data_IF_118029686483
#
_entry.id   IF_118029686483
#
_cell.length_a   1.000
_cell.length_b   1.000
_cell.length_c   1.000
_cell.angle_alpha   90.00
_cell.angle_beta   90.00
_cell.angle_gamma   90.00
#
_symmetry.space_group_name_H-M   'P 1'
#
loop_
_entity.id
_entity.type
_entity.pdbx_description
1 polymer ?
#
# COMPACT_ATOMS: atom_id res chain seq x y z
N UNK A 1 25.07 29.01 -14.39
CA UNK A 1 25.61 30.33 -13.18
C UNK A 1 25.45 30.26 -12.20
N UNK A 2 26.22 29.67 -11.42
CA UNK A 2 26.08 29.17 -10.24
C UNK A 2 26.83 30.72 -9.06
N UNK A 3 25.27 31.54 -8.85
CA UNK A 3 25.19 32.86 -7.91
C UNK A 3 25.36 32.23 -6.27
N UNK A 4 26.75 31.79 -6.14
CA UNK A 4 27.12 31.76 -4.32
C UNK A 4 26.30 32.97 -3.48
N UNK A 5 24.95 32.78 -3.11
CA UNK A 5 25.13 34.35 -2.48
C UNK A 5 25.44 33.98 -1.12
N UNK A 6 25.89 35.16 -0.75
CA UNK A 6 26.43 35.31 0.80
C UNK A 6 25.58 35.47 1.98
N UNK A 7 25.23 34.28 2.37
CA UNK A 7 23.80 34.19 2.90
C UNK A 7 23.53 35.14 4.42
N UNK A 8 25.30 35.76 4.91
CA UNK A 8 25.94 36.05 6.14
C UNK A 8 25.34 37.65 6.05
N UNK A 9 25.18 38.06 4.52
CA UNK A 9 24.96 39.49 4.45
C UNK A 9 23.73 40.02 4.91
N UNK A 10 22.73 39.14 4.63
CA UNK A 10 21.01 38.90 4.83
C UNK A 10 21.09 38.92 6.55
N UNK A 11 20.15 40.33 6.18
CA UNK A 11 19.35 40.91 7.83
C UNK A 11 17.97 41.03 7.99
N UNK A 12 17.31 40.56 7.06
CA UNK A 12 15.86 40.45 6.66
C UNK A 12 14.96 39.04 5.99
N UNK A 13 14.30 38.34 6.84
CA UNK A 13 13.77 36.80 6.49
C UNK A 13 11.96 37.17 6.64
N UNK A 14 11.35 35.98 6.32
CA UNK A 14 9.63 35.62 6.67
C UNK A 14 9.70 34.31 7.54
N UNK A 15 9.39 34.67 8.70
CA UNK A 15 9.24 34.03 9.78
C UNK A 15 7.21 33.74 10.01
N UNK A 16 6.78 32.63 9.05
CA UNK A 16 5.40 32.71 9.45
C UNK A 16 4.45 33.76 8.81
N UNK A 17 5.16 34.06 7.50
CA UNK A 17 4.32 35.14 6.29
C UNK A 17 5.36 36.53 7.21
N UNK A 18 5.34 36.82 7.79
CA UNK A 18 5.96 37.98 8.54
C UNK A 18 7.16 38.03 8.26
N UNK A 19 8.06 39.53 7.63
CA UNK A 19 9.05 40.24 7.10
C UNK A 19 9.58 40.23 9.15
N UNK A 20 10.91 39.95 9.09
CA UNK A 20 11.48 39.55 10.35
C UNK A 20 12.86 40.15 10.08
N UNK A 21 13.48 41.16 10.99
CA UNK A 21 15.42 41.69 10.99
C UNK A 21 15.42 40.81 11.93
N UNK A 22 16.72 40.65 11.55
CA UNK A 22 18.02 40.12 12.46
C UNK A 22 19.21 39.94 11.83
N UNK A 23 20.01 38.80 12.30
CA UNK A 23 21.44 38.06 11.40
C UNK A 23 21.45 36.67 11.59
N UNK A 24 22.29 36.45 10.86
CA UNK A 24 22.84 34.94 10.17
C UNK A 24 24.08 34.56 11.38
N UNK A 25 24.03 33.69 12.17
CA UNK A 25 24.56 33.17 13.27
C UNK A 25 25.15 32.02 12.33
N UNK A 26 24.80 30.98 12.16
CA UNK A 26 25.70 29.64 11.44
C UNK A 26 24.44 29.05 10.33
N UNK A 27 25.54 28.51 8.81
CA UNK A 27 24.55 27.39 8.19
C UNK A 27 24.59 26.40 8.21
N UNK A 28 24.02 25.55 8.43
CA UNK A 28 23.94 24.18 8.05
C UNK A 28 23.58 23.45 6.97
N UNK A 29 24.92 22.38 6.48
CA UNK A 29 24.23 21.69 5.48
C UNK A 29 23.72 20.32 6.01
N UNK A 30 22.43 19.76 5.54
CA UNK A 30 22.05 18.22 5.68
C UNK A 30 21.21 17.59 4.84
N UNK A 31 21.82 16.47 3.77
CA UNK A 31 21.65 15.84 2.80
C UNK A 31 20.45 16.36 2.09
N UNK A 32 20.63 17.59 1.11
CA UNK A 32 20.27 18.81 0.05
C UNK A 32 19.54 19.62 0.74
N UNK A 33 19.62 20.00 1.99
CA UNK A 33 18.69 21.26 2.59
C UNK A 33 19.81 22.35 3.13
N UNK A 34 20.00 23.38 3.05
CA UNK A 34 20.62 24.39 3.83
C UNK A 34 19.22 25.07 5.38
N UNK A 35 19.91 24.92 6.51
CA UNK A 35 19.38 25.47 7.40
C UNK A 35 20.22 26.27 7.85
N UNK A 36 19.41 27.80 8.22
CA UNK A 36 20.27 29.31 8.49
C UNK A 36 19.87 29.22 10.27
N UNK A 37 20.86 29.13 10.80
CA UNK A 37 20.20 30.18 12.40
C UNK A 37 20.54 31.62 12.64
N UNK A 38 19.31 31.68 12.63
CA UNK A 38 18.90 33.36 12.44
C UNK A 38 18.17 33.82 13.59
N UNK A 39 18.90 35.00 13.82
CA UNK A 39 18.85 35.48 15.21
C UNK A 39 17.60 36.49 15.04
N UNK A 40 16.94 36.68 15.61
CA UNK A 40 15.88 37.90 15.87
C UNK A 40 16.00 39.27 16.58
N UNK A 41 16.04 40.50 16.47
CA UNK A 41 16.48 41.63 16.68
C UNK A 41 15.66 41.25 17.93
N UNK A 42 16.32 41.42 18.96
CA UNK A 42 15.98 41.43 20.58
C UNK A 42 15.59 40.15 21.27
N UNK A 43 16.05 39.45 20.50
CA UNK A 43 16.41 37.74 21.12
C UNK A 43 18.06 37.31 21.60
N UNK A 44 18.15 36.23 22.11
CA UNK A 44 19.38 36.34 22.94
C UNK A 44 20.17 34.86 21.86
N UNK A 45 19.31 34.05 21.49
CA UNK A 45 19.29 33.07 20.40
C UNK A 45 19.09 32.89 19.32
N UNK A 46 19.44 31.92 18.16
CA UNK A 46 19.05 31.65 16.82
C UNK A 46 18.29 30.82 16.82
N UNK A 47 17.73 30.74 16.12
CA UNK A 47 16.08 29.74 15.42
C UNK A 47 16.29 29.30 13.96
N UNK A 48 16.44 28.30 14.22
CA UNK A 48 16.87 27.16 12.36
C UNK A 48 15.66 27.89 11.52
N UNK A 49 15.79 28.18 10.80
CA UNK A 49 14.56 28.53 9.03
C UNK A 49 15.68 28.33 8.03
N UNK A 50 14.61 27.37 7.31
CA UNK A 50 14.58 27.35 5.76
C UNK A 50 15.53 28.39 5.27
N UNK A 51 16.50 28.17 4.26
CA UNK A 51 17.22 29.47 3.21
C UNK A 51 15.82 30.17 2.23
N UNK A 52 14.83 29.64 2.42
CA UNK A 52 13.79 29.79 1.43
C UNK A 52 13.26 31.28 2.20
N UNK A 53 13.62 31.02 3.24
CA UNK A 53 12.96 32.32 4.23
C UNK A 53 13.70 33.83 4.18
N UNK A 54 15.28 33.51 2.82
CA UNK A 54 15.87 35.08 2.57
C UNK A 54 15.11 35.12 1.29
N UNK A 55 14.75 36.14 1.06
CA UNK A 55 14.59 36.85 -0.22
C UNK A 55 14.17 38.83 0.17
N UNK A 56 14.63 39.41 -0.55
CA UNK A 56 14.80 40.14 -1.12
C UNK A 56 15.09 40.89 -2.42
N UNK A 57 15.15 42.03 -3.00
CA UNK A 57 14.36 43.04 -2.95
C UNK A 57 12.69 43.18 -3.48
N UNK A 58 12.02 44.36 -3.80
CA UNK A 58 10.92 45.01 -4.34
C UNK A 58 9.93 44.24 -5.47
N UNK A 59 9.10 44.14 -5.15
CA UNK A 59 7.87 44.27 -6.26
C UNK A 59 7.43 45.70 -7.05
N UNK A 60 8.21 45.09 -8.17
CA UNK A 60 7.38 45.50 -9.56
C UNK A 60 6.35 44.95 -9.62
N UNK A 61 5.14 46.06 -10.11
CA UNK A 61 4.21 44.80 -9.79
C UNK A 61 4.31 44.47 -11.36
N UNK A 62 4.59 43.11 -11.35
CA UNK A 62 4.22 42.05 -12.12
C UNK A 62 2.87 41.74 -12.26
N UNK A 63 2.39 41.85 -13.36
CA UNK A 63 1.30 41.13 -14.11
C UNK A 63 1.69 39.66 -14.10
N UNK A 64 1.13 39.07 -12.63
CA UNK A 64 1.31 37.46 -12.58
C UNK A 64 0.08 36.54 -13.43
N UNK A 65 0.45 36.84 -15.26
CA UNK A 65 -0.05 35.90 -15.55
C UNK A 65 0.00 34.80 -14.54
N UNK A 66 -0.73 34.69 -13.98
CA UNK A 66 -0.72 32.43 -13.27
C UNK A 66 -0.68 31.83 -14.08
N UNK A 67 0.38 31.11 -14.41
CA UNK A 67 0.69 30.11 -15.14
C UNK A 67 -0.28 28.94 -14.76
N UNK A 68 -0.89 28.00 -16.02
CA UNK A 68 -1.33 27.10 -15.55
C UNK A 68 -0.92 25.78 -14.55
N UNK A 69 -1.38 24.85 -14.34
CA UNK A 69 -0.43 24.14 -13.87
C UNK A 69 -0.15 22.83 -15.01
N UNK A 70 -0.72 23.12 -16.41
CA UNK A 70 0.11 22.55 -17.70
C UNK A 70 1.18 23.35 -18.18
N UNK A 71 1.31 24.62 -17.64
CA UNK A 71 2.00 25.54 -18.59
C UNK A 71 3.54 24.95 -17.71
N UNK A 72 3.40 25.58 -16.32
CA UNK A 72 4.41 25.08 -15.38
C UNK A 72 4.74 23.44 -15.93
N UNK A 73 4.54 22.56 -15.96
CA UNK A 73 4.43 21.43 -16.51
C UNK A 73 5.56 21.45 -17.66
N UNK A 74 5.09 22.28 -18.96
CA UNK A 74 5.51 22.27 -20.22
C UNK A 74 6.97 22.99 -19.90
N UNK A 75 7.09 23.82 -19.02
CA UNK A 75 8.27 24.83 -18.58
C UNK A 75 9.29 23.61 -18.13
N UNK A 76 8.82 23.09 -17.09
CA UNK A 76 9.84 22.25 -16.82
C UNK A 76 10.50 21.32 -17.11
N UNK A 77 9.19 20.47 -18.23
CA UNK A 77 10.10 19.91 -19.27
C UNK A 77 11.06 20.40 -20.08
N UNK A 78 11.22 22.07 -20.54
CA UNK A 78 12.05 22.48 -21.09
C UNK A 78 13.75 22.51 -20.53
N UNK A 79 13.27 22.89 -19.29
CA UNK A 79 14.66 22.87 -18.24
C UNK A 79 14.88 21.48 -18.49
N UNK A 80 14.97 20.35 -18.58
CA UNK A 80 14.92 19.30 -18.35
C UNK A 80 15.34 18.04 -20.09
N UNK A 81 16.49 17.82 -19.72
CA UNK A 81 16.76 17.11 -21.61
C UNK A 81 16.50 16.13 -21.88
N UNK A 82 16.24 15.08 -20.26
CA UNK A 82 15.72 13.90 -20.53
C UNK A 82 13.81 13.64 -20.67
N UNK A 83 12.98 14.35 -19.80
CA UNK A 83 11.40 15.04 -19.83
C UNK A 83 11.67 15.33 -21.65
N UNK A 84 12.68 16.26 -22.60
CA UNK A 84 12.38 16.45 -23.36
C UNK A 84 12.90 15.39 -24.91
N UNK A 85 14.07 14.29 -24.45
CA UNK A 85 14.36 13.70 -25.28
C UNK A 85 12.41 12.33 -25.02
N UNK A 86 11.87 11.99 -23.65
CA UNK A 86 10.90 11.87 -23.70
C UNK A 86 9.65 11.85 -24.38
N UNK A 87 9.85 13.85 -24.70
CA UNK A 87 8.50 14.00 -24.98
C UNK A 87 8.58 14.02 -26.79
N UNK A 88 9.84 14.05 -27.68
CA UNK A 88 10.30 13.91 -28.79
C UNK A 88 10.12 12.63 -29.43
N UNK A 89 10.47 11.36 -28.46
CA UNK A 89 10.20 10.33 -28.76
C UNK A 89 8.51 9.81 -28.55
N UNK A 90 7.63 10.52 -27.49
CA UNK A 90 6.46 9.70 -27.95
C UNK A 90 5.17 10.14 -28.64
N UNK A 91 4.28 9.73 -28.73
CA UNK A 91 2.91 10.39 -29.45
C UNK A 91 3.23 11.60 -29.15
N UNK A 92 2.17 12.54 -29.92
CA UNK A 92 2.67 14.02 -29.35
C UNK A 92 0.87 14.18 -28.80
N UNK A 93 -0.38 13.27 -29.14
CA UNK A 93 -1.23 12.86 -28.57
C UNK A 93 -1.13 12.43 -27.32
N UNK A 94 -0.44 11.73 -27.31
CA UNK A 94 -0.15 10.89 -25.98
C UNK A 94 0.35 11.31 -24.96
N UNK A 95 1.14 12.08 -25.68
CA UNK A 95 2.56 13.77 -24.35
C UNK A 95 1.55 14.39 -23.64
N UNK A 96 0.31 15.07 -24.46
CA UNK A 96 -0.87 15.90 -24.27
C UNK A 96 -1.34 15.47 -23.51
N UNK A 97 -2.00 14.28 -23.76
CA UNK A 97 -2.48 13.71 -22.55
C UNK A 97 -2.20 13.66 -21.38
N UNK A 98 -0.76 13.04 -21.74
CA UNK A 98 -0.27 12.73 -20.12
C UNK A 98 0.06 14.13 -19.60
N UNK A 99 0.41 15.25 -19.98
CA UNK A 99 0.46 16.06 -19.51
C UNK A 99 -0.84 17.05 -18.87
N UNK A 100 -1.71 17.10 -19.41
CA UNK A 100 -3.30 17.40 -19.32
C UNK A 100 -3.69 16.79 -17.99
N UNK A 101 -3.48 15.57 -17.75
CA UNK A 101 -3.73 14.40 -16.93
C UNK A 101 -3.42 14.88 -15.38
N UNK A 102 -1.92 15.23 -15.55
CA UNK A 102 -0.92 15.24 -14.45
C UNK A 102 -0.74 16.77 -13.90
N UNK A 103 -0.95 17.58 -14.69
CA UNK A 103 -0.96 18.79 -14.34
C UNK A 103 -1.66 19.19 -13.40
N UNK A 104 -3.51 18.46 -13.34
CA UNK A 104 -4.40 18.59 -12.61
C UNK A 104 -4.17 17.51 -11.38
N UNK A 105 -3.50 16.59 -10.94
CA UNK A 105 -3.65 15.82 -9.88
C UNK A 105 -2.02 16.58 -9.36
N UNK A 106 -1.37 16.78 -9.98
CA UNK A 106 0.06 17.58 -8.77
C UNK A 106 -0.17 18.94 -8.26
N UNK A 107 -1.17 19.92 -8.92
CA UNK A 107 -1.15 21.13 -7.88
C UNK A 107 -2.20 20.70 -6.79
N UNK A 108 -2.96 19.11 -6.74
CA UNK A 108 -3.51 19.15 -5.44
C UNK A 108 -3.27 18.05 -4.58
N UNK A 109 -1.83 17.93 -5.06
CA UNK A 109 -1.17 16.69 -3.43
C UNK A 109 -1.41 17.30 -2.24
N UNK A 110 -1.72 16.74 -1.00
CA UNK A 110 -1.62 16.77 0.23
C UNK A 110 -0.53 16.15 0.66
N UNK A 111 0.48 17.62 0.89
CA UNK A 111 2.13 17.15 1.42
C UNK A 111 1.95 16.47 3.12
N UNK A 112 0.99 17.25 3.73
CA UNK A 112 0.72 16.95 5.33
C UNK A 112 0.18 15.70 4.98
N UNK A 113 -1.02 14.68 4.40
CA UNK A 113 -1.67 13.95 4.61
C UNK A 113 -1.13 13.02 4.10
N UNK A 114 0.35 13.52 3.05
CA UNK A 114 1.12 12.18 2.34
C UNK A 114 1.78 11.84 3.56
N UNK A 115 3.19 12.81 4.25
CA UNK A 115 3.48 12.76 4.82
C UNK A 115 3.17 11.65 6.55
N UNK A 116 2.04 11.84 6.34
CA UNK A 116 0.88 11.36 8.07
C UNK A 116 1.27 9.33 7.35
N UNK A 117 0.95 9.48 6.03
CA UNK A 117 0.40 8.55 5.70
C UNK A 117 1.41 8.04 5.52
N UNK A 118 2.90 8.07 4.97
CA UNK A 118 4.15 7.17 4.95
C UNK A 118 4.78 7.54 6.22
N UNK A 119 4.52 8.05 7.24
CA UNK A 119 5.31 7.60 8.47
C UNK A 119 4.27 6.82 9.30
N UNK A 120 3.08 6.43 9.24
CA UNK A 120 2.21 5.46 9.97
C UNK A 120 2.65 4.46 9.41
N UNK A 121 2.83 4.07 7.96
CA UNK A 121 3.57 2.76 7.42
C UNK A 121 4.41 2.60 7.47
N UNK A 122 5.87 3.79 7.61
CA UNK A 122 7.04 3.26 8.18
C UNK A 122 7.35 3.01 9.57
N UNK A 123 6.18 3.61 10.56
CA UNK A 123 5.85 3.03 12.27
C UNK A 123 5.82 1.74 12.17
N UNK A 124 4.80 0.91 11.32
CA UNK A 124 4.27 -0.37 11.26
C UNK A 124 5.27 -1.06 10.63
N UNK A 125 6.40 -0.86 9.94
CA UNK A 125 6.98 -1.64 9.56
C UNK A 125 8.90 -1.39 9.81
N UNK A 126 8.87 -1.22 10.66
CA UNK A 126 10.45 -0.32 11.09
C UNK A 126 11.61 -1.11 10.52
N UNK A 127 11.44 -2.53 10.59
CA UNK A 127 12.65 -3.24 10.35
C UNK A 127 12.60 -3.49 8.96
N UNK A 128 11.69 -2.95 7.64
CA UNK A 128 11.06 -3.36 6.70
C UNK A 128 12.36 -2.07 5.81
N UNK A 129 12.92 -2.28 4.59
CA UNK A 129 13.56 -1.33 3.99
C UNK A 129 12.70 -0.67 3.15
N UNK A 130 12.97 0.86 2.61
CA UNK A 130 12.21 1.60 1.99
C UNK A 130 11.91 0.74 0.25
N UNK A 131 11.99 0.01 -0.16
CA UNK A 131 11.67 -0.59 -0.97
C UNK A 131 10.43 -1.67 -0.14
N UNK A 132 10.77 -2.37 0.66
CA UNK A 132 9.77 -3.61 1.10
C UNK A 132 8.25 -2.62 1.49
N UNK A 133 8.34 -1.03 2.17
CA UNK A 133 7.24 -0.21 2.34
C UNK A 133 6.68 0.05 1.46
N UNK A 134 7.45 0.64 0.09
CA UNK A 134 7.02 1.06 -0.99
C UNK A 134 5.81 0.21 -1.66
N UNK A 135 7.05 -1.27 -1.86
CA UNK A 135 6.15 -2.47 -2.27
C UNK A 135 4.65 -2.70 -1.42
N UNK A 136 4.07 -2.93 -0.27
CA UNK A 136 3.52 -2.85 0.30
C UNK A 136 2.51 -2.09 0.29
N UNK A 137 2.47 -0.54 -0.19
CA UNK A 137 2.04 0.47 -0.25
C UNK A 137 1.39 0.65 -1.95
N UNK A 138 2.42 0.08 -3.09
CA UNK A 138 2.32 -0.08 -4.10
C UNK A 138 1.06 -0.93 -4.56
N UNK A 139 1.03 -2.15 -3.83
CA UNK A 139 -0.35 -3.27 -3.94
C UNK A 139 -1.46 -3.08 -2.98
N UNK A 140 -1.46 -1.97 -2.03
CA UNK A 140 -2.32 -1.45 -1.33
C UNK A 140 -3.15 -0.46 -2.22
N UNK A 141 -2.50 0.04 -2.95
CA UNK A 141 -2.52 1.18 -4.13
C UNK A 141 -3.70 1.12 -5.39
N UNK A 142 -3.03 -0.85 -5.81
CA UNK A 142 -3.23 -0.85 -7.02
C UNK A 142 -4.34 -1.78 -6.68
N UNK A 143 -4.72 -2.59 -4.79
CA UNK A 143 -6.16 -3.04 -4.59
C UNK A 143 -7.30 -2.12 -4.66
N UNK A 144 -6.79 -1.00 -3.84
CA UNK A 144 -7.60 0.31 -3.68
C UNK A 144 -8.18 0.61 -5.03
N UNK A 145 -7.71 0.73 -6.44
CA UNK A 145 -7.96 0.80 -7.76
C UNK A 145 -8.70 -0.37 -8.46
N UNK A 146 -8.34 -1.26 -7.60
CA UNK A 146 -9.33 -2.40 -8.10
C UNK A 146 -10.24 -2.16 -7.39
N UNK A 147 -11.05 -1.49 -6.68
CA UNK A 147 -12.34 -1.36 -6.41
C UNK A 147 -12.07 -2.44 -4.70
N UNK A 148 -10.63 -3.07 -4.03
CA UNK A 148 -10.67 -3.47 -2.96
C UNK A 148 -9.86 -2.56 -1.94
N UNK A 149 -10.99 -2.37 -1.07
CA UNK A 149 -10.94 -1.60 -0.29
C UNK A 149 -10.60 -2.12 1.20
N UNK A 150 -8.94 -2.16 1.82
CA UNK A 150 -8.66 -2.86 2.25
C UNK A 150 -9.22 -2.69 3.76
N UNK A 151 -10.90 -2.59 4.40
CA UNK A 151 -11.32 -2.05 5.25
C UNK A 151 -13.25 -2.46 5.14
N UNK A 152 -13.71 -3.39 5.64
CA UNK A 152 -14.94 -3.53 5.66
C UNK A 152 -16.19 -3.66 4.63
N UNK A 153 -16.58 -4.91 5.06
CA UNK A 153 -17.85 -5.34 4.63
C UNK A 153 -18.57 -5.01 2.79
N UNK A 154 -19.05 -6.72 2.88
CA UNK A 154 -20.09 -6.89 1.74
C UNK A 154 -19.67 -7.06 0.20
N UNK A 155 -19.86 -8.80 0.05
CA UNK A 155 -20.65 -9.16 -1.53
C UNK A 155 -19.08 -9.16 -2.12
N UNK A 156 -18.51 -10.54 -2.94
CA UNK A 156 -18.67 -11.40 -3.60
C UNK A 156 -19.19 -11.40 -5.16
N UNK A 157 -20.28 -10.88 -4.67
CA UNK A 157 -20.68 -10.58 -6.09
C UNK A 157 -21.60 -8.89 -6.19
N UNK A 158 -21.53 -8.11 -5.69
CA UNK A 158 -21.17 -6.46 -6.30
C UNK A 158 -20.11 -6.13 -5.89
N UNK A 159 -18.47 -6.91 -5.79
CA UNK A 159 -18.04 -6.85 -6.30
C UNK A 159 -17.17 -6.99 -7.77
N UNK A 160 -18.33 -7.32 -8.34
CA UNK A 160 -18.78 -7.16 -9.81
C UNK A 160 -19.37 -5.68 -10.69
N UNK A 161 -19.82 -5.24 -9.56
CA UNK A 161 -20.74 -4.49 -9.78
C UNK A 161 -20.68 -2.62 -9.54
N UNK A 162 -20.06 -2.83 -7.89
CA UNK A 162 -19.59 -1.63 -7.51
C UNK A 162 -18.19 -0.62 -9.00
N UNK A 163 -17.65 -1.99 -9.73
CA UNK A 163 -16.46 -2.20 -10.44
C UNK A 163 -15.97 -0.81 -11.42
N UNK A 164 -17.69 -0.78 -12.13
CA UNK A 164 -17.67 0.60 -13.05
C UNK A 164 -17.65 1.96 -12.82
N UNK A 165 -17.03 2.42 -11.62
CA UNK A 165 -17.48 3.69 -10.55
C UNK A 165 -16.24 4.42 -10.65
N UNK A 166 -14.77 3.83 -10.34
CA UNK A 166 -13.50 4.48 -10.57
C UNK A 166 -13.41 5.38 -11.49
N UNK A 167 -13.48 6.37 -12.11
CA UNK A 167 -13.18 6.93 -13.16
C UNK A 167 -11.55 7.63 -13.20
N UNK A 168 -11.26 7.69 -14.37
CA UNK A 168 -9.10 7.81 -14.77
C UNK A 168 -9.09 9.11 -13.53
N UNK A 169 -9.45 10.04 -13.63
CA UNK A 169 -9.33 11.33 -12.63
C UNK A 169 -8.67 10.60 -11.14
N UNK A 170 -10.16 9.39 -10.64
CA UNK A 170 -9.48 9.15 -9.58
C UNK A 170 -8.70 8.17 -9.63
N UNK A 171 -8.11 7.12 -11.02
CA UNK A 171 -6.77 6.41 -10.90
C UNK A 171 -5.62 7.32 -10.66
N UNK A 172 -5.43 8.39 -11.71
CA UNK A 172 -4.84 9.82 -11.57
C UNK A 172 -3.97 9.90 -10.07
N UNK A 173 -4.96 10.61 -9.27
CA UNK A 173 -4.82 11.00 -8.35
C UNK A 173 -4.41 10.02 -7.39
N UNK A 174 -4.88 8.82 -7.59
CA UNK A 174 -4.18 7.66 -6.94
C UNK A 174 -2.69 7.45 -7.09
N UNK A 175 -2.09 7.08 -8.29
CA UNK A 175 -0.75 7.24 -8.72
C UNK A 175 -0.08 7.96 -8.53
N UNK A 176 -0.43 8.93 -8.46
CA UNK A 176 0.52 10.70 -8.18
C UNK A 176 0.65 10.66 -7.06
N UNK A 177 -0.54 10.87 -5.87
CA UNK A 177 0.09 10.44 -4.45
C UNK A 177 1.09 9.33 -4.39
N UNK A 178 0.89 8.23 -4.74
CA UNK A 178 1.56 7.15 -4.51
C UNK A 178 2.68 7.23 -5.29
N UNK A 179 3.14 7.99 -6.35
CA UNK A 179 4.21 8.39 -6.53
C UNK A 179 5.21 9.25 -5.67
N UNK A 180 4.85 10.38 -4.93
CA UNK A 180 5.21 11.36 -3.74
C UNK A 180 5.14 10.07 -2.41
N UNK A 181 4.24 9.84 -2.31
CA UNK A 181 4.23 8.74 -1.00
C UNK A 181 5.72 7.44 -1.40
N UNK A 182 6.12 7.23 -2.01
CA UNK A 182 7.29 6.86 -2.29
C UNK A 182 8.76 7.54 -2.42
N UNK A 183 8.50 8.53 -2.75
CA UNK A 183 9.23 9.56 -2.78
C UNK A 183 9.78 9.77 -1.28
N UNK A 184 8.40 10.20 -0.40
CA UNK A 184 8.82 9.88 0.75
C UNK A 184 9.60 9.32 2.25
N UNK A 185 8.95 7.65 1.02
CA UNK A 185 9.54 6.09 1.93
C UNK A 185 11.22 6.57 1.67
N UNK A 186 11.41 7.05 0.30
CA UNK A 186 12.87 6.96 -0.12
C UNK A 186 13.99 8.24 0.44
N UNK A 187 12.94 9.10 1.17
CA UNK A 187 13.79 10.07 2.55
C UNK A 187 13.53 11.61 0.96
N UNK A 188 12.92 11.29 0.42
CA UNK A 188 12.85 13.11 -0.39
C UNK A 188 11.90 13.61 -0.15
N UNK A 189 12.02 15.26 -0.21
CA UNK A 189 11.16 15.86 0.42
C UNK A 189 10.24 16.23 -0.92
N UNK A 190 8.79 16.65 -0.11
CA UNK A 190 7.66 16.43 -1.21
C UNK A 190 7.67 18.02 -2.25
N UNK A 191 7.79 19.03 -1.31
CA UNK A 191 7.85 20.30 -2.16
C UNK A 191 9.05 21.33 -2.44
N UNK A 192 9.51 20.33 -2.87
CA UNK A 192 10.61 20.92 -4.37
C UNK A 192 10.26 20.74 -5.86
N UNK A 193 9.97 21.69 -6.08
CA UNK A 193 9.38 21.72 -7.95
C UNK A 193 9.87 20.86 -9.15
N UNK A 194 10.99 20.15 -8.25
CA UNK A 194 11.99 18.90 -9.22
C UNK A 194 11.00 17.78 -8.77
N UNK A 195 9.96 17.75 -7.84
CA UNK A 195 8.87 16.11 -7.92
C UNK A 195 8.24 16.32 -8.68
N UNK A 196 7.49 17.42 -9.06
CA UNK A 196 6.80 17.35 -10.30
C UNK A 196 7.38 16.66 -11.52
N UNK A 197 8.30 17.27 -11.79
CA UNK A 197 9.61 16.66 -13.16
C UNK A 197 9.73 14.94 -12.56
N UNK A 198 9.95 15.00 -11.59
CA UNK A 198 10.45 13.16 -11.63
C UNK A 198 9.24 12.60 -11.57
N UNK A 199 7.89 13.31 -11.19
CA UNK A 199 6.50 12.17 -11.49
C UNK A 199 6.03 11.80 -12.57
N UNK A 200 6.16 13.30 -13.39
CA UNK A 200 6.12 12.81 -15.09
C UNK A 200 7.31 12.28 -15.96
N UNK A 201 8.24 12.34 -14.96
CA UNK A 201 9.74 11.31 -16.01
C UNK A 201 8.97 9.72 -15.67
N UNK A 202 8.84 9.42 -14.49
CA UNK A 202 8.37 8.34 -14.11
C UNK A 202 6.71 7.76 -14.76
N UNK A 203 5.84 8.79 -14.70
CA UNK A 203 4.82 8.51 -15.93
C UNK A 203 5.25 8.49 -17.25
N UNK A 204 5.65 8.66 -17.42
CA UNK A 204 6.16 8.79 -18.88
C UNK A 204 6.89 7.53 -19.60
N UNK A 205 7.97 7.33 -18.61
CA UNK A 205 8.67 6.35 -19.02
C UNK A 205 8.05 4.84 -18.91
N UNK A 206 6.78 4.98 -18.36
CA UNK A 206 6.23 3.93 -17.69
C UNK A 206 4.90 3.86 -19.02
N UNK A 207 4.33 4.63 -19.44
CA UNK A 207 3.12 4.67 -20.18
C UNK A 207 3.21 5.33 -21.28
N UNK A 208 4.68 5.58 -21.93
CA UNK A 208 4.61 5.61 -23.12
C UNK A 208 5.94 4.99 -23.62
N UNK A 209 6.44 4.21 -22.84
CA UNK A 209 7.39 3.20 -23.20
C UNK A 209 6.76 2.13 -24.53
N UNK A 210 8.09 1.49 -25.02
CA UNK A 210 8.02 0.89 -26.31
C UNK A 210 7.05 -0.13 -25.64
N UNK A 211 7.40 -1.04 -24.61
CA UNK A 211 6.81 -2.00 -24.29
C UNK A 211 5.45 -2.13 -23.96
N UNK A 212 4.88 -0.84 -23.24
CA UNK A 212 3.67 -0.76 -23.07
C UNK A 212 3.06 -0.75 -24.59
N UNK A 213 3.30 -0.13 -25.55
CA UNK A 213 2.87 0.00 -26.57
C UNK A 213 2.84 -1.77 -26.93
N UNK A 214 3.83 -2.27 -27.12
CA UNK A 214 3.97 -3.64 -27.50
C UNK A 214 3.06 -4.87 -27.07
N UNK A 215 2.84 -4.66 -25.54
CA UNK A 215 1.80 -5.23 -24.91
C UNK A 215 0.49 -5.33 -25.65
N UNK A 216 -0.01 -4.25 -26.01
CA UNK A 216 -0.93 -3.52 -26.66
C UNK A 216 -1.79 -2.56 -25.73
N UNK A 217 -0.67 -2.44 -24.11
CA UNK A 217 -1.63 -1.41 -23.58
C UNK A 217 -1.88 0.23 -23.68
N UNK A 218 -2.53 0.61 -24.05
CA UNK A 218 -2.59 1.99 -24.70
C UNK A 218 -3.55 2.51 -23.30
N UNK A 219 -3.30 2.92 -22.33
CA UNK A 219 -2.93 3.41 -21.50
C UNK A 219 -3.75 4.83 -21.57
N UNK A 220 -3.56 5.83 -22.54
CA UNK A 220 -4.18 7.09 -22.98
C UNK A 220 -5.55 7.00 -24.05
N UNK A 221 -5.03 6.19 -25.02
CA UNK A 221 -6.75 6.33 -25.98
C UNK A 221 -7.63 5.74 -25.54
N UNK A 222 -8.03 6.90 -24.79
CA UNK A 222 -10.30 6.86 -24.98
C UNK A 222 -10.23 7.15 -25.92
N UNK A 223 -10.72 6.21 -26.99
CA UNK A 223 -11.48 6.00 -28.17
C UNK A 223 -12.80 5.85 -27.66
N UNK A 224 -13.79 6.13 -27.58
CA UNK A 224 -15.13 6.26 -27.24
C UNK A 224 -16.05 4.67 -27.97
N UNK A 225 -15.26 4.21 -29.20
CA UNK A 225 -15.49 3.31 -30.00
C UNK A 225 -14.40 2.16 -29.91
N UNK A 226 -13.99 2.20 -29.54
CA UNK A 226 -13.02 1.54 -28.57
C UNK A 226 -12.74 0.74 -27.24
N UNK A 227 -12.94 1.59 -26.34
CA UNK A 227 -13.46 2.03 -25.07
C UNK A 227 -14.23 0.72 -24.37
N UNK A 228 -13.67 -0.11 -24.73
CA UNK A 228 -14.19 -1.29 -23.62
C UNK A 228 -13.69 -0.27 -22.36
N UNK A 229 -13.88 -0.47 -21.71
CA UNK A 229 -13.60 0.48 -20.11
C UNK A 229 -12.81 -0.19 -19.75
N UNK A 230 -11.56 -0.01 -19.19
CA UNK A 230 -10.19 -0.42 -18.66
C UNK A 230 -10.81 -1.75 -17.63
N UNK A 231 -10.83 -2.73 -18.05
CA UNK A 231 -11.00 -4.02 -16.83
C UNK A 231 -9.98 -3.44 -15.51
N UNK A 232 -10.60 -4.02 -14.60
CA UNK A 232 -10.25 -3.89 -12.94
C UNK A 232 -8.53 -4.07 -12.85
N UNK A 233 -8.14 -5.32 -13.60
CA UNK A 233 -6.79 -5.61 -13.82
C UNK A 233 -6.04 -4.72 -14.30
N UNK A 234 -6.77 -4.29 -15.59
CA UNK A 234 -5.57 -3.22 -16.32
C UNK A 234 -5.18 -1.67 -15.20
N UNK A 235 -6.08 -1.25 -14.34
CA UNK A 235 -5.93 0.08 -13.57
C UNK A 235 -5.22 -0.91 -12.64
N UNK A 236 -5.09 -1.98 -12.19
CA UNK A 236 -4.20 -2.11 -10.89
C UNK A 236 -2.97 -2.50 -11.37
N UNK A 237 -2.57 -3.18 -12.28
CA UNK A 237 -1.63 -3.03 -12.97
C UNK A 237 -0.92 -1.61 -13.66
N UNK A 238 -1.97 -0.96 -13.98
CA UNK A 238 -1.14 0.48 -14.37
C UNK A 238 -0.33 0.89 -13.09
N UNK A 239 -1.46 1.15 -12.20
CA UNK A 239 -0.81 1.47 -10.51
C UNK A 239 0.85 0.86 -10.51
N UNK A 240 0.13 -0.65 -10.49
CA UNK A 240 1.26 -1.57 -10.06
C UNK A 240 2.59 -0.97 -11.08
N UNK A 241 3.09 -1.25 -11.96
CA UNK A 241 3.79 -0.63 -13.06
C UNK A 241 4.45 0.62 -12.34
N UNK A 242 3.86 2.11 -12.63
CA UNK A 242 3.91 3.23 -11.75
C UNK A 242 4.79 3.20 -10.66
N UNK A 243 4.26 2.48 -9.39
CA UNK A 243 4.98 2.32 -8.19
C UNK A 243 6.23 1.49 -8.32
N UNK A 244 6.19 0.74 -8.92
CA UNK A 244 7.48 0.28 -9.50
C UNK A 244 8.61 0.96 -10.24
N UNK A 245 8.31 1.41 -11.59
CA UNK A 245 8.99 2.94 -12.05
C UNK A 245 9.78 3.62 -10.58
N UNK A 246 8.63 3.97 -9.94
CA UNK A 246 9.07 5.13 -8.82
C UNK A 246 9.58 4.55 -7.90
N UNK A 247 9.84 2.99 -7.63
CA UNK A 247 10.77 2.66 -6.24
C UNK A 247 11.83 2.81 -7.44
N UNK A 248 12.35 1.99 -8.73
CA UNK A 248 13.76 1.74 -9.51
C UNK A 248 14.14 3.31 -9.88
N UNK A 249 13.19 4.53 -9.78
CA UNK A 249 13.65 5.72 -9.88
C UNK A 249 14.18 6.11 -8.83
N UNK A 250 13.65 6.20 -7.37
CA UNK A 250 14.25 7.11 -5.97
C UNK A 250 15.23 5.76 -5.76
N UNK A 251 15.41 4.72 -5.63
CA UNK A 251 16.36 4.44 -5.16
C UNK A 251 17.84 4.19 -5.88
N UNK A 252 17.88 4.43 -7.27
CA UNK A 252 18.79 5.07 -8.29
C UNK A 252 19.42 6.66 -8.05
N UNK A 253 18.19 7.13 -7.76
CA UNK A 253 18.48 8.70 -7.36
C UNK A 253 19.14 8.72 -5.66
N UNK A 254 19.00 7.88 -4.66
CA UNK A 254 19.35 7.65 -3.09
C UNK A 254 20.61 7.31 -3.47
N UNK A 255 21.18 6.24 -4.28
CA UNK A 255 22.28 6.29 -4.57
C UNK A 255 23.41 7.27 -5.26
N UNK A 256 22.72 7.98 -6.19
CA UNK A 256 23.61 8.82 -6.94
C UNK A 256 22.61 10.18 -7.24
N UNK A 257 22.70 10.96 -7.18
CA UNK A 257 21.58 12.42 -7.00
C UNK A 257 21.80 12.83 -8.47
N UNK A 258 22.82 12.63 -9.15
CA UNK A 258 22.98 12.55 -10.65
C UNK A 258 22.57 11.62 -11.51
N UNK A 259 21.96 10.51 -10.93
CA UNK A 259 21.88 9.10 -11.82
C UNK A 259 21.05 9.33 -13.14
N UNK A 260 20.03 10.24 -12.73
CA UNK A 260 18.58 10.46 -13.74
C UNK A 260 19.38 11.47 -15.10
N UNK A 261 20.76 12.09 -14.80
CA UNK A 261 20.76 12.45 -15.83
C UNK A 261 21.81 11.97 -17.31
N UNK A 262 22.29 10.57 -16.50
CA UNK A 262 22.95 9.95 -17.54
C UNK A 262 22.14 9.26 -17.92
N UNK A 263 22.58 9.22 -19.57
CA UNK A 263 21.86 8.20 -20.76
C UNK A 263 21.95 6.56 -20.74
N UNK A 264 22.74 5.88 -19.55
CA UNK A 264 23.12 4.97 -19.45
C UNK A 264 22.27 4.42 -18.22
N UNK A 265 21.92 5.11 -17.32
CA UNK A 265 21.34 4.82 -16.14
C UNK A 265 19.69 5.20 -16.45
N UNK A 266 19.47 5.92 -17.40
CA UNK A 266 18.15 6.69 -17.23
C UNK A 266 17.76 5.38 -18.50
N UNK A 267 18.08 4.76 -19.25
CA UNK A 267 17.72 3.20 -20.02
C UNK A 267 17.63 2.18 -19.11
N UNK A 268 18.51 2.28 -18.43
CA UNK A 268 19.03 1.09 -17.29
C UNK A 268 17.39 0.98 -16.30
N UNK A 269 17.01 2.80 -15.73
CA UNK A 269 15.61 3.05 -14.99
C UNK A 269 14.56 2.09 -16.36
N UNK A 270 14.27 2.47 -17.78
CA UNK A 270 13.36 2.38 -19.10
C UNK A 270 13.29 0.80 -18.34
N UNK A 271 14.48 0.21 -18.70
CA UNK A 271 14.28 -1.60 -18.73
C UNK A 271 13.87 -1.79 -17.24
N UNK A 272 14.27 -1.68 -16.36
CA UNK A 272 13.83 -2.17 -15.29
C UNK A 272 12.68 -1.83 -14.96
N UNK A 273 12.24 -0.56 -15.04
CA UNK A 273 10.85 -0.10 -14.92
C UNK A 273 9.78 -0.67 -15.70
N UNK A 274 10.23 -1.19 -17.41
CA UNK A 274 9.39 -2.18 -18.24
C UNK A 274 9.55 -3.62 -17.86
N UNK A 275 10.21 -4.16 -17.29
CA UNK A 275 10.07 -5.50 -16.84
C UNK A 275 8.78 -6.38 -16.52
N UNK A 276 8.16 -5.39 -15.68
CA UNK A 276 6.66 -5.66 -14.86
C UNK A 276 5.47 -5.81 -16.18
N UNK A 277 5.70 -5.03 -17.17
CA UNK A 277 4.93 -5.00 -18.64
C UNK A 277 5.25 -6.10 -19.64
N UNK A 278 6.77 -7.23 -19.82
CA UNK A 278 7.05 -8.02 -20.44
C UNK A 278 5.99 -8.91 -20.55
N UNK A 279 5.20 -9.29 -19.31
CA UNK A 279 3.98 -10.48 -19.73
C UNK A 279 2.73 -10.05 -19.61
N UNK A 280 2.23 -8.95 -19.94
CA UNK A 280 1.19 -8.03 -20.20
C UNK A 280 0.30 -8.64 -21.56
N UNK A 281 0.62 -9.91 -21.81
CA UNK A 281 -0.08 -9.78 -23.09
C UNK A 281 -1.38 -10.75 -23.08
N UNK A 282 -1.81 -10.91 -21.98
CA UNK A 282 -3.34 -11.45 -21.74
C UNK A 282 -4.18 -10.88 -19.98
N UNK A 283 -5.54 -10.75 -20.21
CA UNK A 283 -5.86 -10.62 -18.72
C UNK A 283 -5.60 -11.51 -17.87
N UNK A 284 -5.46 -13.06 -18.46
CA UNK A 284 -5.16 -14.15 -17.36
C UNK A 284 -3.36 -14.15 -16.93
N UNK A 285 -2.81 -13.73 -17.55
CA UNK A 285 -1.42 -13.55 -17.34
C UNK A 285 -0.96 -11.77 -15.96
N UNK A 286 -1.88 -11.03 -16.50
CA UNK A 286 -2.12 -9.89 -16.06
C UNK A 286 -2.32 -10.38 -14.47
N UNK A 287 -3.41 -11.18 -14.35
CA UNK A 287 -3.73 -11.52 -13.12
C UNK A 287 -3.43 -12.23 -11.83
N UNK A 288 -2.21 -13.00 -12.90
CA UNK A 288 -1.59 -14.29 -12.12
C UNK A 288 -0.18 -13.38 -12.04
N UNK A 289 0.51 -12.70 -12.80
CA UNK A 289 1.32 -11.32 -11.70
C UNK A 289 1.02 -10.72 -10.83
N UNK A 290 0.00 -10.33 -11.25
CA UNK A 290 -0.76 -9.11 -9.75
C UNK A 290 -0.60 -9.87 -8.60
N UNK A 291 -1.49 -11.44 -8.87
CA UNK A 291 -1.69 -11.90 -7.60
C UNK A 291 -0.58 -12.31 -6.92
N UNK A 292 0.59 -13.03 -7.62
CA UNK A 292 2.33 -13.15 -7.42
C UNK A 292 3.11 -12.05 -6.48
N UNK A 293 2.53 -10.72 -7.30
CA UNK A 293 3.20 -9.69 -6.11
C UNK A 293 2.12 -9.16 -5.15
N UNK A 294 1.13 -9.26 -5.09
CA UNK A 294 0.35 -9.00 -3.82
C UNK A 294 0.80 -9.87 -2.61
N UNK A 295 1.04 -11.15 -3.28
CA UNK A 295 1.36 -11.94 -2.16
C UNK A 295 3.23 -11.85 -1.82
N UNK A 296 3.57 -11.58 -1.88
CA UNK A 296 5.05 -11.02 -2.29
C UNK A 296 4.83 -9.69 -1.23
N UNK A 297 4.04 -8.86 -1.70
CA UNK A 297 3.98 -7.70 -0.89
C UNK A 297 3.16 -7.69 0.48
N UNK A 298 2.09 -8.32 0.79
CA UNK A 298 2.26 -9.08 2.00
C UNK A 298 2.82 -9.57 3.22
N UNK A 299 3.28 -9.09 4.39
CA UNK A 299 4.61 -9.57 4.50
C UNK A 299 3.87 -10.87 5.53
N UNK A 300 4.78 -12.16 5.84
CA UNK A 300 4.28 -13.23 6.04
C UNK A 300 3.41 -12.72 7.83
N UNK A 301 3.10 -13.33 8.06
CA UNK A 301 2.30 -12.71 9.66
C UNK A 301 3.29 -13.24 10.37
N UNK A 302 3.57 -11.93 11.16
CA UNK A 302 4.56 -12.37 12.58
C UNK A 302 3.54 -13.16 13.89
N UNK A 303 3.61 -14.56 13.93
CA UNK A 303 3.13 -14.97 14.73
C UNK A 303 3.91 -15.01 16.38
N UNK A 304 4.56 -14.01 16.68
CA UNK A 304 5.29 -13.62 18.32
C UNK A 304 4.45 -12.97 18.97
N UNK A 305 3.13 -12.47 18.50
CA UNK A 305 2.20 -11.46 19.38
C UNK A 305 0.73 -13.14 19.58
N UNK A 306 0.63 -13.60 18.85
CA UNK A 306 0.15 -14.60 19.16
C UNK A 306 0.69 -16.03 20.03
N UNK A 307 2.09 -16.02 20.04
CA UNK A 307 2.78 -16.88 20.40
C UNK A 307 2.94 -16.61 22.37
N UNK A 308 3.09 -14.88 22.43
CA UNK A 308 3.12 -14.55 23.62
C UNK A 308 1.14 -14.32 24.09
N UNK A 309 0.54 -14.30 23.23
CA UNK A 309 -0.49 -14.07 24.25
C UNK A 309 -1.21 -15.49 24.49
N UNK A 310 -1.00 -17.17 23.72
CA UNK A 310 -0.99 -17.76 24.23
C UNK A 310 0.01 -18.77 25.52
N UNK A 311 1.28 -17.96 26.02
CA UNK A 311 1.68 -18.04 26.50
C UNK A 311 1.14 -17.55 28.12
N UNK A 312 0.72 -16.86 28.06
CA UNK A 312 -0.31 -16.09 28.99
C UNK A 312 -1.55 -16.31 29.26
N UNK A 313 -1.92 -17.58 28.65
CA UNK A 313 -3.22 -18.17 28.79
C UNK A 313 -4.82 -17.34 28.22
N UNK A 314 -4.27 -16.45 27.60
CA UNK A 314 -5.51 -14.87 27.22
C UNK A 314 -6.11 -15.69 25.73
N UNK A 315 -6.70 -16.71 26.18
CA UNK A 315 -7.60 -17.41 25.03
C UNK A 315 -8.20 -16.76 23.76
N UNK A 316 -9.08 -15.90 24.51
CA UNK A 316 -10.13 -14.61 23.75
C UNK A 316 -8.82 -13.70 22.58
N UNK A 317 -8.06 -13.62 23.63
CA UNK A 317 -7.09 -12.62 22.87
C UNK A 317 -6.53 -13.27 21.38
N UNK A 318 -5.78 -14.80 22.02
CA UNK A 318 -4.83 -15.45 21.04
C UNK A 318 -6.08 -15.96 20.09
N UNK A 319 -7.18 -15.93 20.50
CA UNK A 319 -8.10 -16.57 18.82
C UNK A 319 -8.29 -15.48 17.99
N UNK A 320 -8.65 -14.46 18.92
CA UNK A 320 -8.95 -12.77 17.80
C UNK A 320 -7.57 -12.62 16.90
N UNK A 321 -6.05 -12.74 17.87
CA UNK A 321 -4.58 -12.85 17.15
C UNK A 321 -4.88 -14.05 15.84
N UNK A 322 -5.05 -15.17 16.06
CA UNK A 322 -5.31 -16.18 15.15
C UNK A 322 -5.80 -15.51 13.88
N UNK A 323 -7.32 -15.40 14.11
CA UNK A 323 -8.52 -14.86 13.36
C UNK A 323 -7.27 -13.90 12.38
N UNK A 324 -6.76 -13.29 12.76
CA UNK A 324 -6.51 -11.95 11.98
C UNK A 324 -4.67 -12.14 11.13
N UNK A 325 -4.06 -13.62 11.89
CA UNK A 325 -3.15 -14.07 11.17
C UNK A 325 -4.06 -14.52 9.55
N UNK A 326 -4.57 -15.47 10.46
CA UNK A 326 -5.55 -16.36 8.62
C UNK A 326 -6.13 -15.36 7.52
N UNK A 327 -6.92 -14.29 8.15
CA UNK A 327 -7.06 -13.39 6.95
C UNK A 327 -6.31 -12.36 6.73
N UNK A 328 -4.42 -12.06 7.38
CA UNK A 328 -3.43 -11.69 6.62
C UNK A 328 -3.11 -12.33 5.45
N UNK A 329 -3.07 -13.97 6.01
CA UNK A 329 -2.45 -15.44 4.63
C UNK A 329 -3.24 -14.90 3.62
N UNK A 330 -4.65 -15.04 3.64
CA UNK A 330 -5.26 -15.27 2.66
C UNK A 330 -5.66 -13.77 2.19
N UNK A 331 -4.80 -12.59 2.44
CA UNK A 331 -5.03 -11.70 1.82
C UNK A 331 -6.19 -10.89 2.04
N UNK A 332 -6.81 -11.44 3.17
CA UNK A 332 -7.99 -10.44 3.40
C UNK A 332 -9.29 -10.96 2.81
N UNK A 333 -9.41 -11.74 2.40
CA UNK A 333 -10.22 -12.78 1.41
C UNK A 333 -10.45 -14.42 2.28
N UNK A 334 -11.40 -14.35 3.46
CA UNK A 334 -11.27 -16.03 3.82
C UNK A 334 -12.76 -16.34 3.11
N UNK A 335 -13.24 -16.26 2.29
CA UNK A 335 -13.97 -17.31 2.14
C UNK A 335 -13.99 -17.92 0.64
N UNK A 336 -13.16 -17.33 -0.34
CA UNK A 336 -12.90 -18.40 -1.30
C UNK A 336 -11.47 -18.84 -1.62
N UNK A 337 -10.77 -18.78 -0.53
CA UNK A 337 -9.11 -19.14 -1.05
C UNK A 337 -8.66 -20.04 0.44
N UNK A 338 -9.63 -20.78 1.27
CA UNK A 338 -8.66 -21.41 2.92
C UNK A 338 -8.45 -22.18 2.44
N UNK A 339 -8.11 -22.77 0.81
CA UNK A 339 -7.33 -24.04 0.20
C UNK A 339 -5.91 -23.34 -0.23
N UNK A 340 -5.88 -22.06 -0.37
CA UNK A 340 -4.71 -21.30 -1.01
C UNK A 340 -3.91 -21.35 0.45
N UNK A 341 -4.17 -21.31 1.88
CA UNK A 341 -3.33 -21.25 3.10
C UNK A 341 -2.06 -22.30 2.90
N UNK A 342 -0.90 -21.74 2.95
CA UNK A 342 0.34 -22.65 3.20
C UNK A 342 0.21 -23.61 4.41
N UNK A 343 0.61 -24.95 3.83
CA UNK A 343 0.37 -25.95 5.11
C UNK A 343 1.22 -25.53 5.87
N UNK A 344 2.68 -24.99 5.90
CA UNK A 344 3.18 -24.37 6.51
C UNK A 344 2.75 -23.86 7.48
N UNK A 345 2.13 -22.28 7.69
CA UNK A 345 1.72 -21.58 8.37
C UNK A 345 0.29 -22.23 9.26
N UNK A 346 -0.49 -23.19 8.86
CA UNK A 346 -2.08 -24.02 9.46
C UNK A 346 -1.15 -24.91 10.24
N UNK A 347 0.52 -25.54 10.13
CA UNK A 347 1.16 -26.47 11.04
C UNK A 347 1.25 -25.12 12.16
N UNK A 348 2.12 -23.98 11.86
CA UNK A 348 2.63 -23.53 12.89
C UNK A 348 1.79 -23.30 13.42
N UNK A 349 0.65 -22.17 13.39
CA UNK A 349 -0.41 -22.32 14.50
C UNK A 349 -1.13 -23.16 15.40
N UNK A 350 -1.19 -24.39 14.71
CA UNK A 350 -1.48 -25.39 15.18
C UNK A 350 -0.66 -25.77 16.65
N UNK A 351 0.52 -25.91 16.45
CA UNK A 351 2.01 -26.13 17.14
C UNK A 351 1.44 -24.92 18.58
N UNK A 352 1.56 -23.94 17.80
CA UNK A 352 1.55 -22.70 19.10
C UNK A 352 0.38 -22.76 20.26
N UNK A 353 -0.90 -23.11 19.47
CA UNK A 353 -2.27 -23.83 20.24
C UNK A 353 -2.09 -24.71 20.91
N UNK A 354 -1.85 -25.97 20.45
CA UNK A 354 -1.04 -27.34 20.94
C UNK A 354 -0.47 -27.26 21.85
N UNK A 355 1.00 -27.17 21.94
CA UNK A 355 2.15 -26.65 22.86
C UNK A 355 1.37 -25.92 24.11
N UNK A 356 0.54 -24.76 24.08
CA UNK A 356 0.46 -23.74 24.96
C UNK A 356 -1.29 -24.62 25.62
N UNK A 357 -1.63 -25.08 25.30
CA UNK A 357 -2.69 -25.60 25.60
C UNK A 357 -2.64 -27.40 26.41
N UNK A 358 -1.35 -28.12 26.62
CA UNK A 358 -1.22 -29.20 26.82
C UNK A 358 -1.92 -30.13 25.44
N UNK A 359 -1.94 -29.78 24.35
CA UNK A 359 -2.39 -30.99 22.90
C UNK A 359 -4.58 -30.54 23.00
N UNK A 360 -4.74 -29.62 23.80
CA UNK A 360 -6.15 -29.71 24.35
C UNK A 360 -7.09 -28.80 23.22
N UNK A 361 -6.22 -27.93 22.89
CA UNK A 361 -6.85 -26.88 21.58
C UNK A 361 -5.70 -26.71 20.27
N UNK A 362 -6.52 -26.84 19.16
CA UNK A 362 -5.41 -26.85 17.84
C UNK A 362 -6.13 -27.67 16.91
N UNK A 363 -6.17 -27.26 15.87
CA UNK A 363 -6.95 -27.33 14.69
C UNK A 363 -6.38 -29.07 14.06
N UNK A 364 -5.46 -29.67 14.54
CA UNK A 364 -5.05 -31.28 14.75
C UNK A 364 -6.13 -31.97 15.35
N UNK A 365 -6.38 -31.29 16.39
CA UNK A 365 -7.34 -32.01 17.44
C UNK A 365 -8.51 -31.83 16.67
N UNK A 366 -9.17 -30.92 16.01
CA UNK A 366 -10.40 -30.76 15.46
C UNK A 366 -10.62 -31.74 14.35
N UNK A 367 -9.40 -31.71 13.74
CA UNK A 367 -9.37 -32.75 12.41
C UNK A 367 -9.87 -34.12 13.17
N UNK A 368 -8.91 -34.69 14.46
CA UNK A 368 -9.51 -35.74 14.85
C UNK A 368 -10.65 -36.19 15.57
N UNK A 369 -11.24 -34.94 15.86
CA UNK A 369 -12.61 -35.09 16.67
C UNK A 369 -13.95 -35.55 15.04
N UNK A 370 -13.65 -33.78 14.20
CA UNK A 370 -14.63 -34.26 12.74
C UNK A 370 -14.50 -35.91 12.50
N UNK A 371 -13.29 -36.24 12.28
CA UNK A 371 -13.54 -37.98 11.79
C UNK A 371 -13.70 -38.95 13.01
N UNK A 372 -13.45 -38.74 13.95
CA UNK A 372 -14.09 -39.68 14.93
C UNK A 372 -15.26 -39.44 14.58
N UNK A 373 -16.24 -38.60 14.62
CA UNK A 373 -17.74 -38.12 14.57
C UNK A 373 -18.38 -38.67 12.80
N UNK A 374 -17.85 -39.19 11.96
CA UNK A 374 -18.09 -39.49 11.15
C UNK A 374 -17.71 -38.61 10.23
N UNK A 375 -17.30 -37.31 10.16
CA UNK A 375 -17.79 -35.53 9.39
C UNK A 375 -18.47 -35.32 9.19
N UNK A 376 -19.90 -35.71 9.92
CA UNK A 376 -21.15 -34.97 10.59
C UNK A 376 -20.92 -33.64 11.46
N UNK A 377 -21.00 -32.28 10.64
CA UNK A 377 -20.88 -31.41 11.47
C UNK A 377 -21.84 -30.75 12.70
N UNK A 378 -22.93 -31.44 12.66
CA UNK A 378 -23.31 -30.93 13.88
C UNK A 378 -22.95 -31.95 15.11
N UNK A 379 -22.60 -33.15 14.48
CA UNK A 379 -22.09 -34.21 15.88
C UNK A 379 -20.65 -33.21 16.40
N UNK A 380 -20.17 -32.76 15.07
CA UNK A 380 -18.58 -32.10 15.50
C UNK A 380 -18.97 -30.83 16.46
N UNK A 381 -20.03 -29.76 16.32
CA UNK A 381 -20.12 -28.48 16.47
C UNK A 381 -20.43 -29.36 18.41
N UNK A 382 -21.14 -30.54 18.29
CA UNK A 382 -21.50 -30.79 19.86
C UNK A 382 -20.18 -31.10 20.49
N UNK A 383 -19.36 -31.85 20.19
CA UNK A 383 -18.40 -32.70 20.36
C UNK A 383 -16.91 -31.56 21.11
N UNK A 384 -17.28 -30.69 20.17
CA UNK A 384 -16.32 -29.07 20.16
C UNK A 384 -16.87 -28.63 21.38
N UNK A 385 -17.94 -28.54 21.53
CA UNK A 385 -18.92 -27.33 22.62
C UNK A 385 -19.62 -25.94 21.51
N UNK A 386 -19.54 -26.41 20.06
CA UNK A 386 -19.82 -25.05 19.59
C UNK A 386 -21.50 -25.21 19.36
N UNK A 387 -22.29 -26.19 19.58
CA UNK A 387 -22.96 -26.33 19.30
C UNK A 387 -24.07 -26.87 20.54
N UNK A 388 -25.40 -26.16 20.93
CA UNK A 388 -26.09 -27.35 21.60
C UNK A 388 -26.71 -28.43 21.65
N UNK A 389 -26.89 -29.32 22.55
CA UNK A 389 -27.44 -30.75 22.47
C UNK A 389 -29.15 -30.63 22.45
N UNK A 390 -29.99 -31.13 21.08
CA UNK A 390 -30.88 -31.53 21.85
C UNK A 390 -31.43 -31.94 23.07
N UNK A 391 -32.46 -31.77 23.66
CA UNK A 391 -33.49 -32.46 24.80
C UNK A 391 -32.96 -32.40 26.14
N UNK A 392 -32.45 -31.25 26.62
CA UNK A 392 -31.51 -30.74 28.08
C UNK A 392 -32.46 -29.34 28.16
N UNK A 393 -33.83 -29.67 28.38
CA UNK A 393 -34.75 -28.47 29.12
C UNK A 393 -35.16 -27.76 27.64
N UNK A 394 -36.16 -28.14 26.90
CA UNK A 394 -36.78 -27.28 25.85
C UNK A 394 -36.38 -26.14 24.62
N UNK A 395 -35.55 -27.04 23.94
CA UNK A 395 -35.34 -27.33 22.75
C UNK A 395 -34.97 -25.55 21.87
N UNK A 396 -33.61 -25.75 21.63
CA UNK A 396 -32.74 -24.63 20.41
C UNK A 396 -31.55 -25.98 19.61
N UNK A 397 -31.91 -26.25 18.53
CA UNK A 397 -30.39 -26.94 18.11
C UNK A 397 -29.99 -26.04 17.40
N UNK A 398 -29.33 -24.63 18.60
CA UNK A 398 -28.49 -23.73 18.48
C UNK A 398 -26.75 -24.07 18.04
N UNK A 399 -26.35 -23.07 17.12
CA UNK A 399 -24.58 -23.01 17.40
C UNK A 399 -24.61 -21.60 18.08
N UNK A 400 -23.74 -21.65 19.03
CA UNK A 400 -23.36 -20.46 20.09
C UNK A 400 -22.79 -19.36 18.59
N UNK A 401 -22.92 -18.03 19.39
CA UNK A 401 -22.55 -16.81 18.75
C UNK A 401 -20.87 -16.94 19.10
N UNK A 402 -20.13 -15.94 18.81
CA UNK A 402 -18.44 -15.85 19.38
C UNK A 402 -18.46 -15.25 20.86
N UNK A 403 -19.38 -14.71 21.22
CA UNK A 403 -19.98 -14.34 22.49
C UNK A 403 -20.17 -14.97 23.09
N UNK A 404 -20.44 -16.52 23.16
CA UNK A 404 -20.84 -17.29 23.57
C UNK A 404 -19.64 -18.57 23.88
N UNK A 405 -18.69 -18.60 23.39
CA UNK A 405 -17.47 -19.48 23.54
C UNK A 405 -16.68 -19.28 24.68
N UNK A 406 -16.51 -20.17 24.99
CA UNK A 406 -15.87 -20.07 26.67
C UNK A 406 -14.03 -20.36 26.01
N UNK A 407 -13.88 -19.20 26.59
CA UNK A 407 -12.09 -18.86 26.26
C UNK A 407 -11.22 -19.45 27.77
N UNK A 408 -11.41 -20.86 27.89
CA UNK A 408 -11.07 -21.42 29.19
C UNK A 408 -10.61 -22.91 29.23
N UNK A 409 -9.04 -23.36 29.42
CA UNK A 409 -8.29 -24.29 29.41
C UNK A 409 -8.87 -25.05 29.95
N UNK A 410 -9.90 -25.38 31.47
CA UNK A 410 -9.76 -26.26 31.88
C UNK A 410 -11.82 -26.49 32.10
N UNK A 411 -12.50 -25.42 31.54
CA UNK A 411 -13.91 -25.59 31.14
C UNK A 411 -14.47 -25.68 29.77
N UNK A 412 -13.52 -25.56 28.52
CA UNK A 412 -14.11 -25.64 27.47
C UNK A 412 -13.47 -27.11 27.10
N UNK A 413 -14.34 -27.85 26.18
CA UNK A 413 -14.08 -28.97 25.52
C UNK A 413 -12.52 -29.47 24.75
N UNK A 414 -12.46 -30.73 24.61
CA UNK A 414 -11.04 -30.61 23.40
C UNK A 414 -11.39 -30.14 22.25
N UNK A 415 -10.86 -29.42 21.70
CA UNK A 415 -10.77 -29.24 20.15
C UNK A 415 -12.01 -27.90 19.95
N UNK A 416 -11.99 -27.16 21.31
CA UNK A 416 -12.86 -26.56 21.64
C UNK A 416 -12.65 -24.79 20.75
N UNK A 417 -11.22 -24.54 21.01
CA UNK A 417 -10.64 -23.55 20.23
C UNK A 417 -9.64 -23.99 19.08
N UNK A 418 -9.00 -23.46 18.01
CA UNK A 418 -9.75 -22.21 17.74
C UNK A 418 -11.02 -22.04 17.08
N UNK A 419 -11.95 -20.75 17.50
CA UNK A 419 -13.16 -20.83 17.30
C UNK A 419 -13.25 -19.29 16.31
N UNK A 420 -12.34 -18.49 15.76
CA UNK A 420 -12.49 -17.51 15.30
C UNK A 420 -13.33 -16.84 14.08
N UNK A 421 -13.31 -18.36 13.22
CA UNK A 421 -14.49 -18.12 12.31
C UNK A 421 -15.83 -17.91 12.96
N UNK A 422 -16.32 -18.18 14.13
CA UNK A 422 -17.56 -17.15 14.22
C UNK A 422 -17.22 -15.83 14.86
N UNK A 423 -16.27 -15.00 14.88
CA UNK A 423 -15.87 -13.90 14.97
C UNK A 423 -16.23 -13.54 13.63
N UNK A 424 -15.91 -14.05 12.35
CA UNK A 424 -15.51 -13.60 11.44
C UNK A 424 -16.47 -13.64 10.11
N UNK A 425 -17.76 -14.41 10.51
CA UNK A 425 -18.88 -14.44 10.11
C UNK A 425 -20.15 -14.75 10.72
N UNK A 426 -21.01 -13.75 9.95
CA UNK A 426 -22.13 -12.98 10.49
C UNK A 426 -23.17 -13.94 10.49
N UNK A 427 -22.64 -15.77 9.94
CA UNK A 427 -23.66 -16.90 9.72
C UNK A 427 -23.93 -17.71 10.46
N UNK A 428 -24.90 -18.57 10.82
CA UNK A 428 -25.19 -19.51 11.70
C UNK A 428 -24.06 -21.19 11.51
N UNK A 429 -23.00 -20.85 11.91
CA UNK A 429 -22.18 -22.06 12.89
C UNK A 429 -21.87 -23.24 11.44
N UNK A 430 -22.82 -23.82 11.70
CA UNK A 430 -22.95 -24.90 10.50
C UNK A 430 -22.31 -24.68 9.20
N UNK A 431 -22.74 -23.28 8.75
CA UNK A 431 -22.34 -23.24 7.17
C UNK A 431 -20.63 -22.77 7.59
N UNK A 432 -20.11 -22.53 8.14
CA UNK A 432 -18.90 -21.77 8.27
C UNK A 432 -17.74 -23.48 8.47
N UNK A 433 -18.38 -24.20 9.56
CA UNK A 433 -18.13 -25.62 9.31
C UNK A 433 -17.50 -26.04 8.02
N UNK A 434 -18.79 -26.16 7.35
CA UNK A 434 -18.95 -27.37 6.41
C UNK A 434 -18.14 -25.97 4.70
N UNK A 435 -18.33 -25.09 4.92
CA UNK A 435 -17.36 -24.67 3.30
C UNK A 435 -15.97 -23.88 4.27
N UNK A 436 -15.82 -23.54 5.27
CA UNK A 436 -14.66 -22.97 5.52
C UNK A 436 -13.37 -23.85 6.72
N UNK A 437 -14.06 -24.14 7.52
CA UNK A 437 -12.95 -25.29 8.27
C UNK A 437 -12.83 -26.42 7.53
N UNK A 438 -13.71 -27.46 6.99
CA UNK A 438 -13.61 -28.40 6.44
C UNK A 438 -12.14 -28.76 5.73
N UNK A 439 -11.96 -27.19 4.59
CA UNK A 439 -10.80 -27.08 4.03
C UNK A 439 -9.48 -27.19 4.60
N UNK A 440 -9.41 -27.00 5.88
CA UNK A 440 -8.24 -27.31 7.00
C UNK A 440 -8.29 -28.30 6.95
N UNK A 441 -9.84 -29.00 7.81
CA UNK A 441 -9.28 -30.35 8.44
C UNK A 441 -9.28 -31.89 7.76
N UNK A 442 -10.05 -31.22 5.70
CA UNK A 442 -9.86 -32.24 5.26
C UNK A 442 -8.59 -32.46 4.24
N UNK A 443 -7.20 -31.69 4.34
CA UNK A 443 -5.99 -31.73 3.63
C UNK A 443 -5.51 -32.88 4.04
N UNK A 444 -4.46 -33.61 3.04
CA UNK A 444 -3.59 -34.56 2.99
C UNK A 444 -2.94 -34.40 3.99
N UNK A 445 -2.31 -33.22 3.98
CA UNK A 445 -0.52 -32.88 4.03
C UNK A 445 -0.47 -32.55 5.04
N UNK A 446 -1.69 -33.41 6.47
CA UNK A 446 -1.28 -32.94 7.92
C UNK A 446 -0.69 -33.77 8.98
#
# INVERSE_FOLDING_TARGET
>A
MVLTHNLFSQTTCSINGHKKNGKVLAVATYVDCRRICFQLEGENRGTWIPESAFVGEEIVPFKIETETPVETLNNAVKENPRLSDLKTQANPSAWKDLVGWLAGEFANIDFPATINSVNRLQGRYKESTPYEIAHILIVHKSLQAAGVELISKTVVEDILIGLAKIDLPSISKLSAEMVYQIAAIYGFSLDSEERKQEALMIFGVTLLGERAINAGIDWLKLDPMKAKALNVISKALMIYAIGNAACVFYAAKAKKRDALTSVDEFKKLEEESQVYLEDATSEEKIYHKLEEEIREAVPKPNYSNLEKLLSMQEWERSDLETGKIVLQLLSHNPVDNIRSLAIEDIQNIDRLWGSNSNGRFGFRVQKQIYFSVGKKVGDFGEAVGWRGKAGVFGGIFGWKEYKDITFNLNKAPQGHLPAFWFNIYDKHGGVIVDESLKAILERQEW
#
